data_IF_284535521363
#
_entry.id   IF_284535521363
#
_cell.length_a   1.000
_cell.length_b   1.000
_cell.length_c   1.000
_cell.angle_alpha   90.00
_cell.angle_beta   90.00
_cell.angle_gamma   90.00
#
_symmetry.space_group_name_H-M   'P 1'
#
loop_
_entity.id
_entity.type
_entity.pdbx_description
1 polymer ?
#
# COMPACT_ATOMS: atom_id res chain seq x y z
N UNK A 1 15.08 -11.45 -6.43
CA UNK A 1 13.72 -10.54 -7.16
C UNK A 1 12.58 -11.44 -6.64
N UNK A 2 11.41 -10.93 -6.62
CA UNK A 2 10.38 -11.47 -6.70
C UNK A 2 9.41 -10.97 -7.91
N UNK A 3 8.92 -12.36 -8.15
CA UNK A 3 7.35 -12.08 -9.11
C UNK A 3 6.27 -11.98 -8.27
N UNK A 4 5.81 -10.43 -8.04
CA UNK A 4 5.10 -9.95 -7.32
C UNK A 4 3.49 -9.89 -8.17
N UNK A 5 2.29 -10.44 -7.66
CA UNK A 5 0.91 -10.61 -8.05
C UNK A 5 0.23 -9.98 -6.59
N UNK A 6 -0.80 -9.20 -7.36
CA UNK A 6 -1.71 -8.48 -6.26
C UNK A 6 -3.18 -8.63 -7.26
N UNK A 7 -3.96 -9.47 -6.21
CA UNK A 7 -5.51 -9.93 -7.04
C UNK A 7 -6.24 -8.88 -6.09
N UNK A 8 -6.96 -8.06 -6.59
CA UNK A 8 -8.36 -7.20 -5.62
C UNK A 8 -9.54 -7.87 -6.32
N UNK A 9 -10.02 -8.33 -5.73
CA UNK A 9 -11.81 -8.83 -5.88
C UNK A 9 -12.57 -7.85 -4.93
N UNK A 10 -13.68 -7.64 -5.63
CA UNK A 10 -14.65 -6.93 -5.04
C UNK A 10 -15.96 -8.03 -5.26
N UNK A 11 -16.34 -8.41 -4.05
CA UNK A 11 -17.20 -9.43 -3.96
C UNK A 11 -18.51 -8.94 -2.83
N UNK A 12 -19.78 -8.38 -2.93
CA UNK A 12 -20.78 -8.37 -2.40
C UNK A 12 -20.65 -7.07 -1.30
N UNK A 13 -19.40 -6.11 -2.06
CA UNK A 13 -19.30 -5.17 -1.55
C UNK A 13 -18.18 -4.75 -0.51
N UNK A 14 -17.83 -6.13 -0.38
CA UNK A 14 -16.34 -6.45 0.66
C UNK A 14 -15.05 -6.54 -0.69
N UNK A 15 -14.09 -5.62 -0.42
CA UNK A 15 -12.74 -5.60 -1.24
C UNK A 15 -11.41 -6.86 -0.67
N UNK A 16 -11.93 -7.58 -1.25
CA UNK A 16 -10.20 -8.55 -0.81
C UNK A 16 -9.02 -8.26 -1.25
N UNK A 17 -8.04 -8.26 -0.85
CA UNK A 17 -6.86 -8.02 -1.32
C UNK A 17 -5.97 -9.40 -1.26
N UNK A 18 -5.33 -9.65 -2.69
CA UNK A 18 -4.49 -11.21 -2.31
C UNK A 18 -3.44 -10.44 -2.53
N UNK A 19 -2.35 -11.04 -1.69
CA UNK A 19 -0.93 -11.08 -2.65
C UNK A 19 -0.27 -11.75 -2.45
N UNK A 20 0.37 -12.24 -4.07
CA UNK A 20 1.32 -13.95 -3.54
C UNK A 20 3.03 -12.85 -4.43
N UNK A 21 4.19 -13.64 -3.25
CA UNK A 21 5.42 -13.03 -3.29
C UNK A 21 5.77 -14.17 -3.86
N UNK A 22 6.45 -14.81 -5.50
CA UNK A 22 7.55 -16.24 -5.42
C UNK A 22 9.06 -15.45 -5.79
N UNK A 23 9.60 -16.49 -5.08
CA UNK A 23 11.43 -16.08 -5.26
C UNK A 23 11.58 -16.86 -6.56
N UNK A 24 11.99 -15.34 -7.32
CA UNK A 24 13.00 -16.09 -8.81
C UNK A 24 14.21 -16.69 -8.10
N UNK A 25 14.53 -18.14 -8.52
CA UNK A 25 15.51 -18.83 -8.11
C UNK A 25 16.63 -18.08 -7.53
N UNK A 26 17.13 -18.31 -6.52
CA UNK A 26 18.32 -18.21 -5.52
C UNK A 26 19.82 -18.70 -5.99
N UNK A 27 20.82 -17.73 -6.77
CA UNK A 27 22.02 -18.39 -6.49
C UNK A 27 23.05 -18.13 -4.94
N UNK A 28 22.90 -18.62 -4.52
CA UNK A 28 23.81 -18.32 -3.13
C UNK A 28 22.98 -18.07 -2.24
N UNK A 29 23.75 -18.63 -1.30
CA UNK A 29 23.85 -18.85 0.69
C UNK A 29 22.66 -18.09 0.81
N UNK A 30 21.43 -18.37 1.75
CA UNK A 30 20.50 -17.86 2.79
C UNK A 30 20.95 -16.26 3.73
N UNK A 31 20.88 -15.29 3.19
CA UNK A 31 21.48 -14.42 3.86
C UNK A 31 20.18 -14.20 5.18
N UNK A 32 20.68 -13.94 6.13
CA UNK A 32 19.59 -14.40 7.79
C UNK A 32 18.36 -12.99 7.00
N UNK A 33 17.28 -13.74 6.85
CA UNK A 33 16.08 -13.02 6.37
C UNK A 33 15.82 -12.21 7.94
N UNK A 34 14.98 -10.84 7.41
CA UNK A 34 14.50 -9.78 7.97
C UNK A 34 13.44 -10.59 8.95
N UNK A 35 13.41 -10.57 10.47
CA UNK A 35 12.32 -11.21 10.96
C UNK A 35 10.66 -10.49 10.67
N UNK A 36 11.03 -9.25 9.95
CA UNK A 36 10.01 -8.48 9.44
C UNK A 36 9.57 -8.82 8.04
N UNK A 37 8.58 -9.30 7.74
CA UNK A 37 8.08 -9.49 6.34
C UNK A 37 6.95 -8.55 6.54
N UNK A 38 7.19 -7.63 5.33
CA UNK A 38 6.69 -6.14 5.20
C UNK A 38 5.95 -6.53 3.40
N UNK A 39 4.38 -6.47 3.49
CA UNK A 39 3.67 -6.39 2.66
C UNK A 39 2.56 -5.69 2.60
N UNK A 40 2.05 -5.71 1.48
CA UNK A 40 0.50 -4.74 1.16
C UNK A 40 0.56 -3.01 1.21
N UNK A 41 2.29 -2.29 1.56
CA UNK A 41 2.58 -1.47 0.93
C UNK A 41 2.33 -1.01 -0.73
N UNK A 42 2.01 -1.93 -1.73
CA UNK A 42 1.72 -1.12 -3.10
C UNK A 42 -0.03 -0.91 -2.82
N UNK A 43 -0.37 -1.34 -2.06
CA UNK A 43 -2.19 -1.13 -1.64
C UNK A 43 -2.06 0.00 -0.69
N UNK A 44 -1.34 0.89 -0.66
CA UNK A 44 -1.44 2.36 0.80
C UNK A 44 -2.17 3.06 0.04
N UNK A 45 -2.31 3.24 -1.46
CA UNK A 45 -3.50 4.00 -2.00
C UNK A 45 -4.55 3.54 -1.67
N UNK A 46 -5.49 2.82 -1.40
CA UNK A 46 -6.43 2.27 -0.65
C UNK A 46 -6.88 2.82 0.41
N UNK A 47 -6.17 3.70 1.02
CA UNK A 47 -7.05 4.62 1.73
C UNK A 47 -7.68 5.91 1.38
N UNK A 48 -7.54 5.65 0.08
CA UNK A 48 -8.37 6.88 -0.67
C UNK A 48 -9.83 5.88 -1.68
N UNK A 49 -9.70 4.44 -1.64
CA UNK A 49 -10.66 3.56 -2.27
C UNK A 49 -11.76 3.83 -1.57
N UNK A 50 -13.19 3.90 -2.64
CA UNK A 50 -14.24 3.92 -1.94
C UNK A 50 -15.10 3.59 -0.91
N UNK A 51 -14.40 2.18 -1.16
CA UNK A 51 -14.80 1.24 0.02
C UNK A 51 -14.19 1.28 1.61
N UNK A 52 -13.09 2.05 1.46
CA UNK A 52 -12.30 2.49 2.57
C UNK A 52 -12.70 4.03 2.91
N UNK A 53 -13.26 4.90 2.26
CA UNK A 53 -13.10 6.28 2.13
C UNK A 53 -14.24 7.25 3.98
N UNK A 54 -15.00 6.52 4.44
CA UNK A 54 -15.78 6.09 5.30
C UNK A 54 -14.80 5.89 6.78
N UNK A 55 -13.59 5.19 6.19
CA UNK A 55 -12.61 4.80 7.38
C UNK A 55 -11.75 5.76 7.92
N UNK A 56 -11.70 7.20 7.55
CA UNK A 56 -10.75 8.34 7.06
C UNK A 56 -11.44 9.24 6.93
N UNK A 57 -10.56 10.06 8.36
CA UNK A 57 -11.12 11.82 7.84
C UNK A 57 -10.00 12.61 6.98
N UNK A 58 -10.02 13.20 6.15
CA UNK A 58 -9.23 14.05 5.19
C UNK A 58 -9.40 15.32 5.54
N UNK A 59 -8.10 15.99 5.39
CA UNK A 59 -8.08 17.42 5.53
C UNK A 59 -6.77 18.04 3.95
N UNK A 60 -7.43 19.16 3.76
CA UNK A 60 -6.82 19.40 2.58
C UNK A 60 -6.00 20.28 3.16
N UNK A 61 -4.60 20.35 3.50
CA UNK A 61 -3.38 21.33 3.98
C UNK A 61 -2.61 22.43 3.19
N UNK A 62 -3.24 22.24 1.50
CA UNK A 62 -2.63 23.24 1.02
C UNK A 62 -1.97 23.14 0.05
N UNK A 63 -0.90 23.88 -0.86
CA UNK A 63 -0.31 23.38 -1.57
C UNK A 63 1.22 22.78 -1.56
N UNK A 64 1.93 22.31 -2.16
CA UNK A 64 3.42 21.20 -1.88
C UNK A 64 3.95 21.12 -3.38
N UNK A 65 4.93 20.96 -3.44
CA UNK A 65 5.84 20.02 -4.28
C UNK A 65 6.39 18.83 -4.12
N UNK A 66 6.23 17.50 -5.16
CA UNK A 66 7.09 16.49 -4.90
C UNK A 66 7.52 16.31 -5.98
N UNK A 67 8.80 16.22 -5.76
CA UNK A 67 9.92 15.94 -6.75
C UNK A 67 10.15 16.75 -7.99
N UNK A 68 9.99 18.33 -7.49
CA UNK A 68 9.25 19.39 -8.70
C UNK A 68 8.24 19.71 -9.41
N UNK A 69 7.09 18.44 -9.07
CA UNK A 69 5.74 18.63 -9.83
C UNK A 69 5.07 18.71 -8.41
N UNK A 70 3.98 19.92 -8.66
CA UNK A 70 2.60 20.48 -8.44
C UNK A 70 2.29 19.58 -7.65
N UNK A 71 1.41 20.24 -5.92
CA UNK A 71 1.19 19.14 -5.42
C UNK A 71 0.03 20.03 -4.67
N UNK A 72 -1.17 18.98 -4.33
CA UNK A 72 -2.13 19.45 -2.66
C UNK A 72 -1.79 18.36 -2.04
N UNK A 73 -1.05 18.68 -0.79
CA UNK A 73 -1.14 18.09 0.35
C UNK A 73 -2.12 17.60 1.27
N UNK A 74 -2.83 16.26 1.37
CA UNK A 74 -3.88 15.54 2.12
C UNK A 74 -3.45 15.58 3.50
N UNK A 75 -3.79 15.74 4.76
CA UNK A 75 -3.65 14.85 5.78
C UNK A 75 -5.19 14.12 5.69
N UNK A 76 -4.75 12.32 6.26
CA UNK A 76 -5.70 11.65 6.70
C UNK A 76 -5.15 11.05 8.08
N UNK A 77 -6.50 10.35 8.56
CA UNK A 77 -6.83 9.63 9.97
C UNK A 77 -7.77 8.87 9.69
N UNK A 78 -7.24 7.61 10.09
CA UNK A 78 -8.36 6.29 10.54
C UNK A 78 -8.92 7.03 11.77
N UNK A 79 -10.56 6.52 11.15
CA UNK A 79 -11.70 6.90 12.62
C UNK A 79 -12.37 4.97 13.29
N UNK A 80 -12.54 5.66 14.80
CA UNK A 80 -12.59 4.25 15.07
C UNK A 80 -14.21 4.24 15.81
N UNK A 81 -14.70 3.54 15.69
CA UNK A 81 -14.41 1.71 14.93
C UNK A 81 -14.35 2.28 13.19
N UNK A 82 -13.86 1.59 12.65
CA UNK A 82 -13.33 1.49 10.81
C UNK A 82 -12.98 0.23 10.65
N UNK A 83 -12.89 -0.13 9.37
CA UNK A 83 -11.96 -1.05 8.53
C UNK A 83 -10.81 -0.59 8.42
N UNK A 84 -9.65 -1.26 8.57
CA UNK A 84 -8.47 -1.00 8.11
C UNK A 84 -8.55 -1.96 7.11
N UNK A 85 -7.27 -0.81 6.76
CA UNK A 85 -6.40 -1.59 5.64
C UNK A 85 -5.12 -1.99 5.34
N UNK A 86 -5.17 -2.21 6.78
CA UNK A 86 -3.61 -2.57 7.26
C UNK A 86 -3.98 -3.76 9.01
N UNK A 87 -3.33 -4.87 9.00
CA UNK A 87 -3.06 -5.49 10.02
C UNK A 87 -1.32 -6.09 10.39
N UNK A 88 -1.23 -6.22 11.17
CA UNK A 88 -0.26 -6.71 12.19
C UNK A 88 -0.32 -8.27 12.05
N UNK A 89 0.38 -9.13 11.53
CA UNK A 89 0.07 -10.51 11.65
C UNK A 89 0.90 -10.91 12.73
N UNK A 90 0.97 -11.14 13.99
CA UNK A 90 1.30 -12.15 15.08
C UNK A 90 1.12 -13.60 15.69
N UNK A 91 1.59 -14.22 15.35
CA UNK A 91 1.61 -16.09 16.05
C UNK A 91 -0.02 -16.49 15.12
N UNK A 92 -0.05 -16.06 13.72
CA UNK A 92 -1.40 -15.95 13.00
C UNK A 92 -2.73 -15.56 13.48
N UNK A 93 -2.55 -14.57 14.56
CA UNK A 93 -3.47 -13.78 14.56
C UNK A 93 -3.12 -12.01 13.46
N UNK A 94 -4.44 -11.38 12.95
CA UNK A 94 -4.22 -10.34 12.27
C UNK A 94 -4.77 -9.03 13.37
N UNK A 95 -4.02 -8.02 13.93
CA UNK A 95 -4.19 -6.97 14.89
C UNK A 95 -4.59 -5.98 13.91
N UNK A 96 -5.61 -5.14 13.64
CA UNK A 96 -5.58 -4.18 12.92
C UNK A 96 -4.86 -3.13 13.50
N UNK A 97 -4.06 -2.27 11.85
CA UNK A 97 -3.33 -1.11 12.37
C UNK A 97 -4.45 -0.04 12.23
N UNK A 98 -4.08 0.72 13.54
CA UNK A 98 -4.86 2.53 12.84
C UNK A 98 -3.74 3.83 12.29
N UNK A 99 -3.85 3.60 11.25
CA UNK A 99 -3.14 4.60 10.00
C UNK A 99 -3.23 6.42 10.37
N UNK A 100 -2.14 7.17 10.14
CA UNK A 100 -2.31 8.54 9.76
C UNK A 100 -1.56 8.90 9.14
N UNK A 101 -1.38 9.92 8.49
CA UNK A 101 -0.41 10.06 7.34
C UNK A 101 -0.74 11.81 6.46
N UNK A 102 0.06 11.27 5.50
CA UNK A 102 -0.10 12.37 4.50
C UNK A 102 -0.28 11.77 3.07
N UNK A 103 -0.92 12.28 1.91
CA UNK A 103 -0.78 12.42 0.94
C UNK A 103 -0.68 13.64 -0.30
N UNK A 104 0.34 13.12 -0.99
CA UNK A 104 0.97 14.54 -2.19
C UNK A 104 0.05 14.09 -3.53
N UNK A 105 -1.28 14.75 -4.32
CA UNK A 105 -1.90 14.29 -4.70
C UNK A 105 -1.52 15.54 -6.21
N UNK A 106 -1.48 15.02 -7.29
CA UNK A 106 -1.15 16.18 -8.75
C UNK A 106 -2.70 16.48 -8.60
N UNK A 107 -3.00 18.35 -8.58
CA UNK A 107 -4.04 19.06 -8.58
C UNK A 107 -4.63 18.69 -10.22
N UNK A 108 -3.81 18.47 -11.54
CA UNK A 108 -4.45 18.49 -12.63
C UNK A 108 -5.71 17.17 -13.13
N UNK A 109 -4.80 15.82 -12.88
CA UNK A 109 -4.99 14.53 -12.91
C UNK A 109 -5.78 13.68 -11.49
N UNK A 110 -5.78 14.45 -10.05
CA UNK A 110 -5.87 13.58 -8.84
C UNK A 110 -4.97 12.43 -8.72
N UNK A 111 -3.97 12.35 -9.52
CA UNK A 111 -2.73 11.12 -9.31
C UNK A 111 -2.23 10.95 -7.73
N UNK A 112 -2.65 10.25 -7.39
CA UNK A 112 -1.51 10.37 -5.90
C UNK A 112 -0.10 10.28 -6.44
N UNK A 113 0.96 11.25 -6.02
CA UNK A 113 2.20 11.04 -6.54
C UNK A 113 2.82 10.34 -4.81
N UNK A 114 2.68 10.87 -3.81
CA UNK A 114 3.23 10.34 -2.37
C UNK A 114 2.37 9.70 -1.58
N UNK A 115 2.47 9.02 -0.76
CA UNK A 115 2.15 8.84 0.57
C UNK A 115 3.04 8.50 1.76
N UNK A 116 2.80 9.54 2.45
CA UNK A 116 3.27 9.07 3.86
C UNK A 116 2.65 8.51 4.96
N UNK A 117 3.02 7.57 5.69
CA UNK A 117 1.91 6.97 6.73
C UNK A 117 2.69 6.88 7.75
N UNK A 118 2.12 5.97 8.81
CA UNK A 118 1.99 5.53 10.25
C UNK A 118 1.38 5.25 11.24
N UNK A 119 1.62 5.07 12.10
CA UNK A 119 0.96 4.35 13.16
C UNK A 119 0.01 5.79 13.73
N UNK A 120 -1.42 5.53 14.18
CA UNK A 120 -1.78 6.81 14.63
C UNK A 120 -1.60 6.45 15.99
N UNK A 121 -1.82 5.28 16.74
CA UNK A 121 -1.30 5.01 17.89
C UNK A 121 0.10 3.48 18.01
N UNK A 122 0.82 3.71 18.83
CA UNK A 122 1.61 2.58 19.05
C UNK A 122 0.80 1.73 19.51
N UNK A 123 1.19 0.14 19.83
CA UNK A 123 1.38 -0.83 19.51
C UNK A 123 2.07 -1.41 20.30
N UNK A 124 2.69 -0.84 21.42
CA UNK A 124 3.58 -1.05 22.45
C UNK A 124 3.70 -2.83 23.39
N UNK A 125 2.35 -3.15 23.34
CA UNK A 125 1.60 -4.30 24.17
C UNK A 125 1.76 -5.94 23.34
N UNK A 126 1.88 -5.25 21.83
CA UNK A 126 2.57 -5.87 20.85
C UNK A 126 3.62 -6.04 20.27
N UNK A 127 4.58 -5.23 20.89
CA UNK A 127 6.23 -4.52 20.87
C UNK A 127 6.49 -4.18 19.53
N UNK A 128 5.08 -3.61 18.86
CA UNK A 128 5.04 -2.48 17.73
C UNK A 128 4.92 -0.84 18.17
N UNK A 129 6.38 -0.55 17.94
CA UNK A 129 6.48 0.88 18.86
C UNK A 129 6.22 2.23 17.81
N UNK A 130 6.53 1.65 16.43
CA UNK A 130 6.19 2.59 15.59
C UNK A 130 6.47 1.94 14.26
N UNK A 131 5.66 2.02 13.25
CA UNK A 131 5.97 1.56 11.72
C UNK A 131 5.11 2.97 11.12
N UNK A 132 6.42 3.37 10.21
CA UNK A 132 6.80 4.32 9.26
C UNK A 132 6.97 4.17 7.52
N UNK A 133 6.03 4.79 6.81
CA UNK A 133 5.93 4.14 5.33
C UNK A 133 5.98 5.25 4.40
N UNK A 134 6.78 5.06 3.54
CA UNK A 134 6.82 5.85 2.57
C UNK A 134 6.46 5.38 1.24
N UNK A 135 5.67 5.65 0.43
CA UNK A 135 5.50 5.53 -0.77
C UNK A 135 5.48 5.95 -1.87
N UNK A 136 6.05 6.15 -3.30
CA UNK A 136 6.44 6.97 -3.92
C UNK A 136 5.80 6.19 -5.28
N UNK A 137 4.62 6.80 -6.07
CA UNK A 137 3.99 6.39 -7.15
C UNK A 137 4.60 7.19 -8.23
N UNK A 138 4.49 6.43 -9.10
CA UNK A 138 4.76 7.21 -10.79
C UNK A 138 3.91 6.70 -11.61
N UNK A 139 3.82 7.27 -13.37
CA UNK A 139 3.30 6.50 -14.62
C UNK A 139 3.63 5.29 -14.80
N UNK A 140 3.21 4.72 -15.12
CA UNK A 140 3.44 3.20 -16.21
C UNK A 140 2.20 2.88 -16.87
N UNK A 141 2.95 3.15 -18.44
CA UNK A 141 1.86 2.90 -19.42
C UNK A 141 1.95 1.81 -19.66
N UNK A 142 0.54 1.03 -19.50
CA UNK A 142 0.27 -0.27 -20.20
C UNK A 142 -0.15 -0.30 -21.80
N UNK A 143 0.54 -1.24 -22.51
CA UNK A 143 -0.34 -1.28 -24.02
C UNK A 143 -1.74 -1.43 -24.23
N UNK A 144 -2.66 -0.92 -24.61
CA UNK A 144 -3.76 -0.38 -25.42
C UNK A 144 -4.89 0.34 -24.21
N UNK A 145 -3.60 0.84 -23.18
CA UNK A 145 -4.86 1.67 -22.21
C UNK A 145 -4.62 3.58 -22.41
N UNK A 146 -5.31 4.42 -22.82
CA UNK A 146 -5.56 5.10 -22.77
C UNK A 146 -4.76 6.47 -22.07
N UNK A 147 -4.24 6.14 -20.78
CA UNK A 147 -3.87 6.74 -19.98
C UNK A 147 -2.60 5.83 -19.21
N UNK A 148 -1.81 6.91 -18.70
CA UNK A 148 -0.55 6.27 -17.55
C UNK A 148 -1.81 6.02 -16.13
N UNK A 149 -1.46 4.52 -15.82
CA UNK A 149 -1.67 3.97 -14.36
C UNK A 149 -0.54 4.83 -13.63
N UNK A 150 -1.16 5.33 -11.96
CA UNK A 150 0.07 5.73 -11.33
C UNK A 150 0.62 4.43 -9.92
N UNK A 151 1.05 3.98 -10.36
CA UNK A 151 1.61 2.72 -9.67
C UNK A 151 2.72 3.37 -8.05
N UNK A 152 2.99 2.36 -7.66
CA UNK A 152 3.79 2.19 -6.99
C UNK A 152 5.08 1.91 -7.43
N UNK A 153 6.69 2.75 -7.23
CA UNK A 153 7.30 2.61 -7.90
C UNK A 153 8.93 2.59 -6.77
N UNK A 154 8.81 2.65 -5.22
CA UNK A 154 9.18 2.42 -4.51
C UNK A 154 8.32 2.23 -2.92
N UNK A 155 8.56 1.56 -1.81
CA UNK A 155 8.02 1.84 -0.66
C UNK A 155 9.22 1.54 0.33
N UNK A 156 9.46 2.56 1.17
CA UNK A 156 10.27 2.36 2.66
C UNK A 156 9.24 2.30 3.73
N UNK A 157 9.72 1.36 4.28
CA UNK A 157 9.31 1.06 5.57
C UNK A 157 10.35 1.00 6.47
N UNK A 158 9.99 1.49 7.45
CA UNK A 158 10.66 1.72 8.79
C UNK A 158 9.66 1.06 10.23
N UNK A 159 9.96 -0.06 10.69
CA UNK A 159 9.63 -0.84 11.89
C UNK A 159 10.39 -0.38 13.16
N UNK A 160 9.91 0.04 13.80
CA UNK A 160 10.40 -0.25 14.97
C UNK A 160 9.87 -0.80 16.41
N UNK A 161 10.52 -1.64 17.31
CA UNK A 161 10.29 -2.15 18.28
C UNK A 161 11.38 -1.70 19.70
N UNK A 162 10.59 -2.25 20.64
CA UNK A 162 12.00 -1.72 21.73
C UNK A 162 12.81 -2.50 21.97
N UNK A 163 13.40 -2.94 20.65
CA UNK A 163 14.75 -3.88 21.09
C UNK A 163 15.36 -3.66 19.55
N UNK A 164 14.45 -3.37 18.20
CA UNK A 164 15.02 -3.53 17.50
C UNK A 164 14.85 -2.43 15.89
N UNK A 165 15.08 -1.90 14.96
CA UNK A 165 14.82 -0.89 14.22
C UNK A 165 15.66 -1.85 12.90
N UNK A 166 14.28 -2.09 12.04
CA UNK A 166 14.06 -2.21 10.37
C UNK A 166 13.31 -1.30 9.34
N UNK A 167 14.77 -1.47 8.46
CA UNK A 167 14.59 -0.76 7.53
C UNK A 167 14.21 -1.64 6.13
N UNK A 168 13.15 -1.74 5.11
CA UNK A 168 12.87 -2.34 4.32
C UNK A 168 12.57 -1.01 3.44
N UNK A 169 13.37 -1.74 1.88
CA UNK A 169 12.72 -0.90 0.83
C UNK A 169 12.10 -1.81 -0.61
N UNK A 170 11.32 -1.79 -0.79
CA UNK A 170 10.91 -2.31 -2.17
C UNK A 170 11.02 -1.27 -3.12
N UNK A 171 11.15 -1.55 -4.28
CA UNK A 171 11.30 -1.79 -5.96
C UNK A 171 10.55 -2.00 -6.75
N UNK A 172 9.34 -1.37 -7.21
CA UNK A 172 8.63 -2.00 -8.34
C UNK A 172 8.57 -1.54 -10.19
N UNK A 173 8.78 -2.46 -10.50
CA UNK A 173 9.02 -2.07 -11.94
C UNK A 173 8.23 -3.26 -13.01
N UNK A 174 8.32 -3.26 -13.84
CA UNK A 174 8.25 -4.49 -14.84
C UNK A 174 6.60 -4.76 -14.86
N UNK A 175 6.20 -3.76 -14.70
CA UNK A 175 4.58 -4.14 -14.18
C UNK A 175 3.53 -4.69 -15.17
N UNK A 176 2.91 -5.88 -15.22
CA UNK A 176 2.00 -6.40 -16.30
C UNK A 176 0.39 -6.09 -15.99
N UNK A 177 -0.21 -5.72 -16.92
CA UNK A 177 -1.54 -5.44 -17.11
C UNK A 177 -2.38 -6.68 -17.15
N UNK A 178 -3.39 -7.41 -16.86
CA UNK A 178 -4.01 -8.57 -16.92
C UNK A 178 -5.46 -8.12 -16.54
N UNK A 179 -6.47 -8.83 -17.64
CA UNK A 179 -7.86 -8.39 -17.52
C UNK A 179 -8.25 -10.04 -18.27
N UNK A 180 -9.04 -10.53 -17.23
CA UNK A 180 -9.92 -11.37 -17.34
C UNK A 180 -11.53 -11.13 -17.35
N UNK A 181 -12.51 -11.58 -18.88
CA UNK A 181 -13.15 -11.53 -19.26
C UNK A 181 -13.62 -13.01 -18.92
N UNK A 182 -15.18 -13.22 -17.77
CA UNK A 182 -15.43 -14.25 -17.56
C UNK A 182 -16.75 -14.11 -18.49
N UNK A 183 -17.23 -15.23 -19.70
CA UNK A 183 -18.28 -15.32 -20.53
C UNK A 183 -18.99 -16.28 -19.75
N UNK A 184 -19.99 -16.39 -19.04
CA UNK A 184 -20.66 -17.18 -18.63
C UNK A 184 -22.32 -17.52 -19.89
N UNK A 185 -22.47 -19.07 -20.19
CA UNK A 185 -23.37 -19.60 -21.25
C UNK A 185 -24.17 -20.35 -20.32
N UNK A 186 -25.02 -19.82 -20.08
CA UNK A 186 -26.37 -20.62 -19.17
C UNK A 186 -26.81 -21.31 -20.88
N UNK A 187 -26.18 -22.57 -20.44
CA UNK A 187 -27.07 -23.83 -21.08
C UNK A 187 -28.99 -24.14 -20.60
N UNK A 188 -29.83 -23.59 -21.69
CA UNK A 188 -31.42 -23.48 -21.76
C UNK A 188 -31.72 -24.49 -21.66
#
# INVERSE_FOLDING_TARGET
MFDYLIVMTLEEGELAVEESRLLQKEAGKRKQMSLLVTNGFPTLSLVFHPHYQESFEYRIEGDDVVEGQPAIRIAFRQVTPARSTTALRLRGHDFPLELKGRAWVDPGTASVLRIESGLKKPMGDLGLEALDCAVRYGPVNFPGQPAPYWLPQEARIEARTRHQHWQNVHRFSSYKHFTVKSETEVQQ
#
